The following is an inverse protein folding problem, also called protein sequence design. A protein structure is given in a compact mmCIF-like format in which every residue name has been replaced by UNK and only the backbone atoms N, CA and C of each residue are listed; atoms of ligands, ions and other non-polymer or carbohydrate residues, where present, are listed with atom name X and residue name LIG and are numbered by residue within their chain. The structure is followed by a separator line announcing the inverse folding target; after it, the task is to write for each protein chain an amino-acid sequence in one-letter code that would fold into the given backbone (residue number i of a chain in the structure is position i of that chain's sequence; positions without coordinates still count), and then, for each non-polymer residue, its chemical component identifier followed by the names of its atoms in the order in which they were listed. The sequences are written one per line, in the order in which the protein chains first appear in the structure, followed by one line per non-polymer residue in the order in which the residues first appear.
data_IF_764813355700
#
_entry.id   IF_764813355700
#
_cell.length_a   1.000
_cell.length_b   1.000
_cell.length_c   1.000
_cell.angle_alpha   90.00
_cell.angle_beta   90.00
_cell.angle_gamma   90.00
#
_symmetry.space_group_name_H-M   'P 1'
#
loop_
_entity.id
_entity.type
_entity.pdbx_description
1 polymer ?
#
# COMPACT_ATOMS: atom_id res chain seq x y z
N UNK A 1 -2.83 14.32 0.79
CA UNK A 1 -4.03 13.32 0.57
C UNK A 1 -4.11 12.18 -0.86
N UNK A 2 -3.00 12.02 -1.14
CA UNK A 2 -2.78 11.26 -2.75
C UNK A 2 -3.64 10.13 -2.15
N UNK A 3 -3.27 9.59 -0.85
CA UNK A 3 -4.01 8.39 -0.63
C UNK A 3 -5.36 8.02 -0.84
N UNK A 4 -6.02 9.79 -1.05
CA UNK A 4 -7.84 9.03 -1.10
C UNK A 4 -7.78 9.21 -2.94
N UNK A 5 -6.77 9.09 -3.86
CA UNK A 5 -7.19 9.49 -5.12
C UNK A 5 -7.31 7.31 -5.26
N UNK A 6 -6.37 6.68 -4.63
CA UNK A 6 -6.75 4.80 -4.49
C UNK A 6 -7.69 4.49 -3.36
N UNK A 7 -7.98 5.03 -2.31
CA UNK A 7 -8.80 4.65 -1.26
C UNK A 7 -8.65 3.02 -0.85
N UNK A 8 -7.43 2.56 -1.55
CA UNK A 8 -6.85 1.02 -1.05
C UNK A 8 -6.59 0.65 -0.19
N UNK A 9 -5.40 1.98 0.42
CA UNK A 9 -4.88 2.27 1.45
C UNK A 9 -4.51 3.50 2.40
N UNK A 10 -4.94 4.11 3.37
CA UNK A 10 -4.72 5.63 3.36
C UNK A 10 -3.77 5.57 4.34
N UNK A 11 -2.73 4.94 4.20
CA UNK A 11 -0.89 4.91 4.90
C UNK A 11 -0.51 4.29 3.64
N UNK A 12 1.27 4.32 4.17
CA UNK A 12 1.99 3.18 3.64
C UNK A 12 1.48 1.73 3.85
N UNK A 13 1.25 0.75 3.33
CA UNK A 13 1.09 -0.55 3.37
C UNK A 13 1.54 -0.95 4.76
N UNK A 14 2.92 -0.82 4.81
CA UNK A 14 3.45 -1.43 6.00
C UNK A 14 3.09 -1.40 7.38
N UNK A 15 2.27 0.04 7.43
CA UNK A 15 1.60 0.63 8.59
C UNK A 15 0.36 0.14 9.16
N UNK A 16 -0.24 -1.24 8.25
CA UNK A 16 -1.42 -1.93 8.43
C UNK A 16 -2.72 -1.07 8.73
N UNK A 17 -2.45 0.43 7.90
CA UNK A 17 -4.03 1.04 7.84
C UNK A 17 -4.55 0.87 6.98
N UNK A 18 -5.85 -0.31 7.58
CA UNK A 18 -6.97 -1.05 6.64
C UNK A 18 -7.70 -0.37 7.11
N UNK A 19 -8.50 0.51 5.85
CA UNK A 19 -10.11 1.02 5.99
C UNK A 19 -11.25 -0.02 7.18
N UNK A 20 -11.31 -1.51 6.69
CA UNK A 20 -11.49 -2.30 7.78
C UNK A 20 -13.34 -2.34 7.97
N UNK A 21 -14.35 -1.59 6.78
CA UNK A 21 -15.46 -1.42 6.93
C UNK A 21 -15.92 -2.31 6.07
N UNK A 22 -17.30 -3.07 6.33
CA UNK A 22 -17.96 -3.63 5.95
C UNK A 22 -18.91 -3.18 5.76
N UNK A 23 -19.64 -3.99 4.54
CA UNK A 23 -21.14 -3.11 3.81
C UNK A 23 -22.38 -2.41 4.85
N UNK A 24 -22.19 -3.36 5.82
CA UNK A 24 -23.19 -3.19 7.09
C UNK A 24 -23.26 -2.04 7.75
N UNK A 25 -22.22 -1.88 8.12
CA UNK A 25 -21.67 -0.50 8.84
C UNK A 25 -22.03 1.27 7.75
N UNK A 26 -21.66 0.83 6.12
CA UNK A 26 -22.35 1.63 5.07
C UNK A 26 -23.43 1.29 5.33
N UNK A 27 -24.48 0.42 4.65
CA UNK A 27 -25.75 1.24 4.61
C UNK A 27 -26.56 1.39 5.86
N UNK A 28 -26.20 0.95 7.19
CA UNK A 28 -26.47 1.28 8.27
C UNK A 28 -26.17 3.09 8.26
N UNK A 29 -25.38 2.83 8.12
CA UNK A 29 -24.64 4.83 8.07
C UNK A 29 -25.63 5.72 6.92
N UNK A 30 -25.62 5.40 5.82
CA UNK A 30 -26.19 6.05 4.59
C UNK A 30 -28.01 6.15 4.93
N UNK A 31 -28.18 4.68 5.35
CA UNK A 31 -29.60 5.21 6.10
C UNK A 31 -30.14 6.13 7.40
N UNK A 32 -29.54 6.17 8.26
CA UNK A 32 -29.22 7.19 9.03
C UNK A 32 -29.03 8.79 8.64
N UNK A 33 -28.10 8.66 8.21
CA UNK A 33 -27.72 10.10 7.15
C UNK A 33 -28.69 10.68 6.24
N UNK A 34 -29.30 9.64 5.83
CA UNK A 34 -30.46 9.94 5.22
C UNK A 34 -31.52 10.35 5.59
N UNK A 35 -32.27 9.76 6.30
CA UNK A 35 -33.53 9.30 6.94
C UNK A 35 -34.02 8.17 6.39
N UNK A 36 -33.38 7.14 5.96
CA UNK A 36 -34.43 5.93 5.22
C UNK A 36 -33.74 4.45 6.28
N UNK A 37 -34.25 3.97 6.11
CA UNK A 37 -34.12 2.21 7.00
C UNK A 37 -32.83 1.42 6.09
N UNK A 38 -31.73 0.70 7.03
CA UNK A 38 -31.01 -0.13 6.58
C UNK A 38 -31.35 -1.06 5.34
N UNK A 39 -33.16 -1.81 5.45
CA UNK A 39 -33.74 -2.49 4.53
C UNK A 39 -33.61 -1.73 3.77
N UNK A 40 -34.44 -0.56 2.98
CA UNK A 40 -34.21 -0.35 2.03
C UNK A 40 -32.97 0.18 1.41
N UNK A 41 -31.87 0.79 1.81
CA UNK A 41 -30.84 1.00 1.02
C UNK A 41 -30.47 -0.18 0.67
N UNK A 42 -30.49 -1.49 1.39
CA UNK A 42 -29.67 -2.86 1.01
C UNK A 42 -30.28 -3.14 -0.39
N UNK A 43 -31.75 -3.25 -0.41
CA UNK A 43 -32.73 -3.14 -1.35
C UNK A 43 -32.39 -2.55 -2.70
N UNK A 44 -31.79 -1.18 -2.68
CA UNK A 44 -31.22 -0.37 -3.57
C UNK A 44 -29.96 -0.73 -4.00
N UNK A 45 -28.92 -1.38 -2.99
CA UNK A 45 -27.82 -1.52 -3.47
C UNK A 45 -27.60 -3.06 -4.08
N UNK A 46 -28.60 -3.88 -3.49
CA UNK A 46 -29.02 -5.44 -4.63
C UNK A 46 -29.15 -4.81 -6.06
N UNK A 47 -30.22 -3.65 -6.39
CA UNK A 47 -30.37 -3.55 -7.53
C UNK A 47 -29.58 -2.70 -8.85
N UNK A 48 -28.80 -1.99 -7.71
CA UNK A 48 -27.56 -0.61 -8.03
C UNK A 48 -26.40 -1.74 -8.57
N UNK A 49 -25.57 -3.15 -7.62
CA UNK A 49 -24.48 -3.11 -7.58
C UNK A 49 -23.47 -2.09 -6.74
N UNK A 50 -23.70 -0.81 -6.29
CA UNK A 50 -22.55 0.05 -6.45
C UNK A 50 -23.48 0.97 -5.01
N UNK A 51 -22.43 1.11 -4.04
CA UNK A 51 -23.51 1.27 -2.48
C UNK A 51 -23.10 2.92 -3.02
N UNK A 52 -21.60 3.51 -3.18
CA UNK A 52 -21.65 4.81 -3.86
C UNK A 52 -22.84 6.08 -4.40
N UNK A 53 -23.38 4.79 -6.01
CA UNK A 53 -24.47 5.35 -6.33
C UNK A 53 -25.64 5.24 -5.52
N UNK A 54 -26.11 4.40 -4.45
CA UNK A 54 -26.76 4.48 -3.70
C UNK A 54 -26.58 5.70 -2.97
N UNK A 55 -25.68 5.75 -2.11
CA UNK A 55 -24.89 7.04 -1.08
C UNK A 55 -25.76 8.55 -2.22
N UNK A 56 -25.53 8.51 -3.45
CA UNK A 56 -25.51 9.46 -3.79
C UNK A 56 -27.06 10.15 -4.16
N UNK A 57 -28.27 8.93 -4.51
CA UNK A 57 -29.20 9.13 -5.34
C UNK A 57 -30.15 9.01 -3.56
N UNK A 58 -29.69 8.58 -2.58
CA UNK A 58 -30.44 8.85 -0.71
C UNK A 58 -30.27 10.18 -0.87
N UNK A 59 -29.22 10.97 -1.01
CA UNK A 59 -28.62 12.50 -0.32
C UNK A 59 -29.30 13.20 -1.28
N UNK A 60 -29.52 13.00 -2.90
CA UNK A 60 -29.92 14.31 -3.86
C UNK A 60 -31.23 13.94 -3.38
N UNK A 61 -32.45 13.28 -2.83
CA UNK A 61 -33.36 13.13 -2.78
C UNK A 61 -34.31 13.86 -0.97
N UNK A 62 -33.13 14.07 -0.30
CA UNK A 62 -33.36 14.51 1.28
C UNK A 62 -34.39 15.71 0.67
N UNK A 63 -35.31 16.62 1.73
CA UNK A 63 -35.37 17.78 1.58
C UNK A 63 -34.96 18.13 2.70
N UNK A 64 -34.11 19.05 2.74
CA UNK A 64 -33.50 20.02 3.65
C UNK A 64 -34.62 21.20 4.32
N UNK A 65 -35.18 21.38 5.52
CA UNK A 65 -35.66 22.60 5.58
C UNK A 65 -34.64 23.23 5.65
N UNK A 66 -34.58 23.99 4.61
CA UNK A 66 -33.83 25.04 4.67
C UNK A 66 -33.98 26.31 5.36
N UNK A 67 -33.76 26.69 6.84
CA UNK A 67 -33.92 27.83 7.30
C UNK A 67 -32.44 28.39 6.55
N UNK A 68 -32.56 30.29 6.29
CA UNK A 68 -31.64 30.35 5.72
C UNK A 68 -30.37 30.49 6.42
N UNK A 69 -29.95 30.20 7.66
CA UNK A 69 -28.77 30.33 8.86
C UNK A 69 -27.94 29.21 8.69
N UNK A 70 -28.25 28.05 8.10
CA UNK A 70 -27.50 26.56 8.54
C UNK A 70 -26.97 25.46 7.20
N UNK A 71 -26.41 26.31 6.05
CA UNK A 71 -25.66 25.10 5.23
C UNK A 71 -24.40 25.13 5.75
N UNK A 72 -24.40 23.29 5.78
CA UNK A 72 -22.72 23.19 6.08
C UNK A 72 -21.69 23.55 5.76
N UNK A 73 -20.95 23.58 6.28
CA UNK A 73 -19.30 23.87 5.83
C UNK A 73 -19.00 22.73 5.17
N UNK A 74 -18.68 22.97 3.91
CA UNK A 74 -18.24 22.10 2.31
C UNK A 74 -17.33 21.31 3.41
N UNK A 75 -16.88 19.77 2.46
CA UNK A 75 -16.04 19.13 2.92
C UNK A 75 -14.63 19.77 2.26
N UNK A 76 -13.85 19.21 3.29
CA UNK A 76 -12.25 20.08 3.03
C UNK A 76 -11.71 18.47 2.68
N UNK A 77 -10.77 18.51 1.67
CA UNK A 77 -9.89 17.06 1.48
C UNK A 77 -9.35 16.58 3.00
N UNK A 78 -8.44 17.75 3.30
CA UNK A 78 -7.72 17.00 4.65
C UNK A 78 -8.60 16.74 5.78
N UNK A 79 -9.77 16.93 5.97
CA UNK A 79 -10.99 16.37 6.99
C UNK A 79 -11.57 15.34 6.20
N UNK A 80 -11.76 15.24 5.02
CA UNK A 80 -12.32 13.85 4.57
C UNK A 80 -10.93 12.76 5.28
N UNK A 81 -9.71 13.15 4.27
CA UNK A 81 -8.89 12.18 4.69
C UNK A 81 -8.77 11.67 6.36
N UNK A 82 -8.85 12.55 6.87
CA UNK A 82 -8.29 12.62 8.60
C UNK A 82 -9.09 11.60 8.85
N UNK A 83 -11.01 12.08 9.05
CA UNK A 83 -12.25 11.19 9.55
C UNK A 83 -12.27 9.74 8.94
N UNK A 84 -11.46 9.38 7.26
CA UNK A 84 -11.28 8.39 6.76
C UNK A 84 -9.69 7.70 7.81
N UNK A 85 -8.97 8.00 8.26
CA UNK A 85 -7.77 7.59 8.81
C UNK A 85 -8.49 7.08 10.34
N UNK A 86 -9.08 8.40 10.93
CA UNK A 86 -9.98 8.26 12.35
C UNK A 86 -10.63 6.77 12.47
N UNK A 87 -11.36 6.34 11.44
CA UNK A 87 -12.08 5.35 10.82
C UNK A 87 -11.56 3.94 11.17
N UNK A 88 -10.33 4.08 9.78
CA UNK A 88 -9.56 3.11 10.20
C UNK A 88 -8.70 2.81 11.25
N UNK A 89 -7.85 3.32 11.76
CA UNK A 89 -7.54 3.00 13.26
C UNK A 89 -8.43 2.55 14.63
N UNK A 90 -10.19 2.94 14.31
CA UNK A 90 -11.02 2.32 15.18
C UNK A 90 -10.81 1.43 15.70
N UNK A 91 -10.66 0.40 16.70
CA UNK A 91 -11.11 -0.81 17.10
C UNK A 91 -11.81 -0.57 18.25
N UNK A 92 -11.86 -2.10 19.25
CA UNK A 92 -12.60 -2.23 20.43
C UNK A 92 -14.12 -2.02 20.52
N UNK A 93 -14.67 -2.21 21.84
CA UNK A 93 -15.69 -2.41 22.20
C UNK A 93 -16.37 -1.06 21.83
N UNK A 94 -17.61 -0.59 21.06
CA UNK A 94 -18.05 0.40 20.48
C UNK A 94 -17.41 0.91 19.13
N UNK A 95 -16.92 1.05 18.86
CA UNK A 95 -16.09 1.12 17.43
C UNK A 95 -16.87 1.41 16.18
N UNK A 96 -18.17 0.12 16.15
CA UNK A 96 -18.57 0.02 15.14
C UNK A 96 -20.04 1.34 15.36
N UNK A 97 -20.31 1.73 15.92
CA UNK A 97 -21.20 3.07 16.45
C UNK A 97 -20.54 4.20 15.92
N UNK A 98 -19.56 4.42 16.53
CA UNK A 98 -18.51 5.78 16.46
C UNK A 98 -17.87 5.79 15.02
N UNK A 99 -17.74 4.59 13.89
CA UNK A 99 -17.82 4.76 12.83
C UNK A 99 -19.10 5.36 12.23
N UNK A 100 -19.95 4.50 12.54
CA UNK A 100 -21.01 4.89 12.15
C UNK A 100 -21.62 6.51 11.96
N UNK A 101 -21.21 7.28 13.17
CA UNK A 101 -21.87 8.76 13.57
C UNK A 101 -20.50 9.30 12.63
N UNK A 102 -19.54 8.42 12.17
CA UNK A 102 -18.18 9.94 11.48
C UNK A 102 -18.36 9.55 10.15
N UNK A 103 -19.31 8.65 9.82
CA UNK A 103 -19.81 8.51 8.18
C UNK A 103 -20.98 9.40 7.65
N UNK A 104 -21.34 9.17 9.00
CA UNK A 104 -23.05 10.09 8.91
C UNK A 104 -22.85 11.61 8.81
N UNK A 105 -21.83 12.03 9.90
CA UNK A 105 -21.36 13.34 9.65
C UNK A 105 -20.74 13.98 7.96
N UNK A 106 -20.02 13.05 7.67
CA UNK A 106 -19.34 13.25 6.72
C UNK A 106 -20.28 12.93 5.30
N UNK A 107 -21.68 12.10 5.23
CA UNK A 107 -22.44 12.05 4.72
C UNK A 107 -23.40 13.68 4.42
N UNK A 108 -24.10 14.16 5.70
CA UNK A 108 -24.53 14.64 5.85
C UNK A 108 -23.68 16.27 5.29
N UNK A 109 -23.04 16.21 5.07
CA UNK A 109 -21.86 17.59 5.11
C UNK A 109 -22.18 17.11 3.10
N UNK A 110 -22.07 16.28 2.49
CA UNK A 110 -22.04 16.17 1.14
C UNK A 110 -22.87 17.22 0.81
N UNK A 111 -22.45 17.98 -0.43
CA UNK A 111 -23.22 18.39 -1.34
C UNK A 111 -24.22 17.27 -2.26
N UNK A 112 -25.71 18.33 -2.22
CA UNK A 112 -26.63 16.98 -2.64
C UNK A 112 -26.74 17.12 -4.46
N UNK A 113 -26.22 17.99 -4.91
CA UNK A 113 -26.22 18.44 -6.16
C UNK A 113 -24.66 17.39 -6.70
N UNK A 114 -23.55 17.12 -6.13
CA UNK A 114 -22.29 16.82 -6.05
C UNK A 114 -22.22 15.04 -6.65
N UNK A 115 -20.92 14.55 -6.56
CA UNK A 115 -20.84 13.44 -6.87
C UNK A 115 -19.86 13.06 -5.55
N UNK A 116 -20.09 13.34 -3.95
CA UNK A 116 -19.04 13.50 -2.79
C UNK A 116 -19.50 12.76 -2.12
N UNK A 117 -20.67 11.89 -1.99
CA UNK A 117 -21.40 11.17 -1.17
C UNK A 117 -21.15 9.60 -1.83
N UNK A 118 -21.29 9.85 -3.00
CA UNK A 118 -20.57 8.26 -3.92
C UNK A 118 -19.25 8.39 -3.65
N UNK A 119 -18.22 8.89 -3.87
CA UNK A 119 -16.80 9.18 -3.60
C UNK A 119 -16.47 8.50 -2.32
N UNK A 120 -17.30 9.42 -1.39
CA UNK A 120 -16.98 8.75 0.22
C UNK A 120 -17.01 7.32 0.40
N UNK A 121 -18.88 6.95 0.24
CA UNK A 121 -18.61 5.59 0.71
C UNK A 121 -18.03 4.57 -0.49
N UNK A 122 -17.63 5.37 -1.65
CA UNK A 122 -16.91 4.08 -2.43
C UNK A 122 -15.14 4.19 -1.99
N UNK A 123 -14.81 5.01 -1.59
CA UNK A 123 -13.50 5.53 -1.12
C UNK A 123 -13.60 4.56 0.45
N UNK A 124 -14.53 4.57 1.50
CA UNK A 124 -14.84 3.48 2.72
C UNK A 124 -14.98 2.27 2.58
N UNK A 125 -15.23 1.61 1.18
CA UNK A 125 -15.15 0.61 0.55
C UNK A 125 -14.44 -0.19 -0.20
N UNK A 126 -12.97 0.97 0.06
CA UNK A 126 -11.46 0.53 -1.00
C UNK A 126 -11.87 0.27 -2.52
N UNK A 127 -13.46 1.12 -2.97
CA UNK A 127 -13.22 0.90 -4.28
C UNK A 127 -13.82 2.12 -5.28
N UNK A 128 -13.17 2.92 -5.47
CA UNK A 128 -13.50 3.83 -5.86
C UNK A 128 -13.64 3.62 -7.75
N UNK A 129 -13.90 2.94 -8.23
CA UNK A 129 -14.03 2.56 -9.54
C UNK A 129 -13.79 3.35 -10.68
N UNK A 130 -12.33 4.28 -10.77
CA UNK A 130 -12.33 5.09 -11.59
C UNK A 130 -11.45 4.69 -12.62
N UNK A 131 -10.52 3.48 -12.38
CA UNK A 131 -9.95 3.37 -13.65
C UNK A 131 -8.38 3.60 -13.64
N UNK A 132 -7.89 4.17 -12.36
CA UNK A 132 -6.88 4.28 -11.98
C UNK A 132 -6.25 3.56 -10.49
N UNK A 133 -4.85 3.55 -11.09
CA UNK A 133 -3.89 2.62 -9.98
C UNK A 133 -2.85 3.18 -9.63
N UNK A 134 -1.99 2.77 -8.66
CA UNK A 134 -0.62 3.61 -8.13
C UNK A 134 0.29 4.00 -9.36
N UNK A 135 0.23 3.36 -10.72
CA UNK A 135 1.41 3.94 -11.44
C UNK A 135 0.70 4.82 -12.34
N UNK A 136 -0.49 5.38 -12.10
CA UNK A 136 -1.27 6.10 -12.80
C UNK A 136 -0.78 7.32 -11.90
N UNK A 137 -0.84 7.09 -10.73
CA UNK A 137 -0.48 8.28 -9.46
C UNK A 137 1.01 8.40 -9.93
N UNK A 138 1.95 7.57 -10.07
CA UNK A 138 3.52 8.08 -10.09
C UNK A 138 3.78 9.03 -11.40
N UNK A 139 2.75 8.76 -12.50
CA UNK A 139 2.85 9.22 -13.70
C UNK A 139 2.53 10.35 -13.49
N UNK A 140 1.08 10.87 -12.94
CA UNK A 140 0.61 12.31 -12.45
C UNK A 140 1.51 13.22 -11.62
N UNK A 141 1.91 13.01 -10.90
CA UNK A 141 3.00 13.24 -10.32
C UNK A 141 4.02 13.76 -10.92
N UNK A 142 5.24 12.84 -11.49
CA UNK A 142 6.05 13.66 -12.51
C UNK A 142 5.28 14.31 -13.35
N UNK A 143 4.46 14.26 -13.91
CA UNK A 143 3.96 15.37 -15.46
C UNK A 143 3.10 16.70 -14.32
N UNK A 144 2.78 16.51 -13.41
CA UNK A 144 2.38 18.05 -12.43
C UNK A 144 3.70 18.58 -12.02
N UNK A 145 4.33 18.05 -11.32
CA UNK A 145 6.30 18.49 -10.89
C UNK A 145 6.61 19.21 -12.51
N UNK A 146 6.84 18.12 -13.62
CA UNK A 146 7.67 18.72 -14.80
C UNK A 146 7.63 19.60 -15.25
N UNK A 147 9.07 20.67 -15.64
CA UNK A 147 8.91 21.97 -15.94
C UNK A 147 7.57 21.97 -17.58
N UNK A 148 7.03 23.08 -17.40
CA UNK A 148 6.28 23.06 -18.81
C UNK A 148 6.48 22.78 -19.89
N UNK A 149 8.01 23.14 -20.18
CA UNK A 149 8.94 23.27 -21.44
C UNK A 149 9.04 22.08 -21.94
N UNK A 150 9.20 21.14 -21.10
CA UNK A 150 9.39 19.78 -21.25
C UNK A 150 8.14 18.63 -21.06
N UNK A 151 7.00 19.40 -20.74
CA UNK A 151 5.74 18.14 -20.72
C UNK A 151 5.26 17.84 -21.80
N UNK A 152 5.52 18.63 -23.00
CA UNK A 152 5.07 18.03 -24.41
C UNK A 152 6.24 16.85 -24.68
N UNK A 153 7.17 16.43 -24.63
CA UNK A 153 8.19 15.54 -24.57
C UNK A 153 8.24 14.16 -24.04
N UNK A 154 8.05 12.95 -24.89
CA UNK A 154 7.54 12.21 -24.53
C UNK A 154 8.82 11.05 -24.09
N UNK A 155 10.14 11.70 -24.38
CA UNK A 155 11.37 11.27 -24.18
C UNK A 155 11.89 11.42 -22.47
N UNK A 156 11.15 12.73 -22.46
CA UNK A 156 11.69 13.63 -20.76
C UNK A 156 10.83 12.92 -20.53
N UNK A 157 9.64 12.96 -20.69
CA UNK A 157 8.28 12.39 -19.71
C UNK A 157 9.01 10.89 -18.85
N UNK A 158 9.53 10.39 -20.09
CA UNK A 158 10.04 8.49 -19.62
C UNK A 158 11.12 8.76 -18.63
N UNK A 159 12.17 9.51 -18.92
CA UNK A 159 13.28 9.66 -17.81
C UNK A 159 12.93 10.18 -16.71
N UNK A 160 12.03 11.46 -16.37
CA UNK A 160 11.67 11.80 -15.53
C UNK A 160 10.69 10.44 -14.76
N UNK A 161 10.00 10.17 -15.09
CA UNK A 161 8.94 8.90 -14.51
C UNK A 161 10.19 7.89 -14.35
N UNK A 162 11.30 7.64 -15.13
CA UNK A 162 11.80 6.27 -14.59
C UNK A 162 12.21 6.72 -12.99
N UNK A 163 12.90 7.74 -12.93
CA UNK A 163 13.46 8.36 -11.30
C UNK A 163 12.30 8.41 -10.25
N UNK A 164 11.01 8.83 -10.59
CA UNK A 164 9.67 8.98 -9.79
C UNK A 164 9.79 7.48 -9.40
N UNK A 165 9.41 6.67 -10.18
CA UNK A 165 9.49 4.72 -10.30
C UNK A 165 10.39 4.45 -9.45
N UNK A 166 11.76 4.54 -9.60
CA UNK A 166 12.70 4.15 -8.93
C UNK A 166 12.81 4.52 -7.20
N UNK A 167 12.49 6.09 -7.06
CA UNK A 167 12.10 6.75 -5.85
C UNK A 167 11.10 6.04 -5.13
N UNK A 168 9.80 5.45 -5.80
CA UNK A 168 8.93 4.96 -4.74
C UNK A 168 9.23 3.36 -5.01
N UNK A 169 9.85 2.79 -5.59
CA UNK A 169 10.28 1.10 -5.70
C UNK A 169 11.27 1.18 -4.50
N UNK A 170 12.20 1.98 -4.27
CA UNK A 170 13.24 2.14 -2.52
C UNK A 170 12.57 2.20 -1.93
N UNK A 171 11.37 3.51 -2.21
CA UNK A 171 10.61 3.99 -0.44
C UNK A 171 9.01 3.76 -0.96
N UNK A 172 8.38 2.88 -0.88
CA UNK A 172 7.10 2.95 -1.28
C UNK A 172 5.75 3.79 -0.14
N UNK A 173 6.25 5.03 -0.02
CA UNK A 173 5.47 6.18 0.39
C UNK A 173 5.08 6.86 -0.25
N UNK A 174 3.87 7.49 -0.70
CA UNK A 174 3.26 8.64 -1.40
C UNK A 174 3.41 10.12 -0.42
N UNK A 175 3.51 10.03 0.82
CA UNK A 175 3.90 11.33 1.46
C UNK A 175 5.60 11.65 1.06
N UNK A 176 6.44 10.81 1.34
CA UNK A 176 7.64 11.23 1.22
C UNK A 176 8.24 11.55 0.14
N UNK A 177 7.44 10.72 -1.59
CA UNK A 177 7.59 10.98 -2.10
C UNK A 177 7.14 12.44 -2.78
N UNK A 178 5.98 12.77 -2.58
CA UNK A 178 5.78 14.27 -2.85
C UNK A 178 6.71 15.21 -1.88
N UNK A 179 6.54 15.02 -0.51
CA UNK A 179 7.67 15.68 0.04
C UNK A 179 8.95 16.43 -0.57
N UNK A 180 9.61 14.91 -1.13
CA UNK A 180 10.84 14.91 -2.28
C UNK A 180 10.67 15.96 -3.51
N UNK A 181 9.56 15.45 -4.14
CA UNK A 181 9.19 16.20 -5.32
C UNK A 181 9.14 17.98 -5.03
N UNK A 182 8.63 17.84 -4.29
CA UNK A 182 7.97 19.79 -3.52
C UNK A 182 9.61 19.91 -2.89
N UNK A 183 10.24 19.76 -2.55
CA UNK A 183 11.50 19.94 -2.22
C UNK A 183 12.64 20.23 -3.14
N UNK A 184 12.54 19.07 -4.18
CA UNK A 184 13.83 19.45 -5.51
C UNK A 184 13.08 20.65 -6.64
N UNK A 185 11.21 20.80 -6.53
CA UNK A 185 10.83 22.14 -6.78
C UNK A 185 10.80 23.41 -6.45
N UNK A 186 11.04 23.51 -5.23
CA UNK A 186 11.26 24.74 -4.41
C UNK A 186 12.71 25.13 -4.39
N UNK A 187 13.95 24.22 -4.92
CA UNK A 187 14.72 24.34 -5.29
C UNK A 187 15.63 24.71 -6.44
N UNK A 188 14.18 25.00 -7.24
CA UNK A 188 14.22 25.70 -8.35
C UNK A 188 13.83 26.97 -8.25
N UNK A 189 15.04 27.99 -8.58
CA UNK A 189 14.97 29.75 -8.70
C UNK A 189 13.79 30.14 -9.17
N UNK A 190 13.19 29.72 -10.23
CA UNK A 190 12.18 29.90 -11.06
C UNK A 190 10.40 29.33 -10.62
N UNK A 191 10.43 28.07 -9.74
CA UNK A 191 9.32 27.77 -9.04
C UNK A 191 8.26 26.89 -10.52
N UNK A 192 8.72 27.17 -11.69
CA UNK A 192 8.46 26.95 -12.85
C UNK A 192 8.06 25.54 -13.13
N UNK A 193 8.52 24.62 -12.68
CA UNK A 193 9.03 22.86 -12.60
C UNK A 193 10.06 22.18 -12.61
N UNK A 194 10.30 20.76 -12.53
CA UNK A 194 11.72 20.54 -12.09
C UNK A 194 11.64 19.90 -13.61
N UNK A 195 13.02 20.05 -13.89
CA UNK A 195 13.57 19.57 -15.32
C UNK A 195 13.70 18.00 -15.01
N UNK A 196 13.34 17.23 -16.35
CA UNK A 196 13.51 15.36 -16.71
C UNK A 196 14.89 15.01 -15.71
N UNK A 197 15.77 15.88 -16.27
CA UNK A 197 17.43 15.22 -15.24
C UNK A 197 17.73 15.83 -14.03
N UNK A 198 16.47 16.65 -12.92
CA UNK A 198 16.55 16.72 -11.74
C UNK A 198 16.17 15.63 -11.11
N UNK A 199 15.19 14.99 -12.13
CA UNK A 199 14.34 13.93 -10.95
C UNK A 199 15.56 12.80 -10.41
N UNK A 200 16.39 12.86 -10.44
CA UNK A 200 17.54 12.17 -10.42
C UNK A 200 17.77 11.99 -8.80
N UNK A 201 17.98 13.85 -8.06
CA UNK A 201 17.72 14.31 -7.10
C UNK A 201 16.80 13.52 -5.73
N UNK A 202 15.87 12.72 -5.98
CA UNK A 202 14.77 12.08 -5.38
C UNK A 202 15.32 11.01 -4.72
N UNK A 203 16.42 10.33 -5.44
CA UNK A 203 17.78 9.49 -4.82
C UNK A 203 18.00 9.88 -3.33
N UNK A 204 18.15 11.28 -3.41
CA UNK A 204 18.54 12.02 -2.28
C UNK A 204 17.75 11.39 -0.82
N UNK A 205 16.37 11.74 -0.73
CA UNK A 205 15.39 11.17 -0.26
C UNK A 205 14.81 10.25 0.09
N UNK A 206 14.78 9.77 -1.16
CA UNK A 206 13.96 8.11 -1.02
C UNK A 206 14.76 7.17 -1.93
N UNK A 207 15.81 6.79 -0.81
CA UNK A 207 16.73 5.40 -0.79
C UNK A 207 16.15 4.35 0.14
N UNK A 208 16.71 3.02 -0.10
CA UNK A 208 16.53 2.27 0.16
C UNK A 208 16.93 2.11 1.74
N UNK A 209 16.06 1.66 2.77
CA UNK A 209 16.75 1.86 3.71
C UNK A 209 15.87 0.63 4.94
N UNK A 210 16.84 0.08 5.71
CA UNK A 210 16.11 -0.80 6.71
C UNK A 210 14.98 -0.21 7.41
N UNK A 211 13.95 -0.96 7.60
CA UNK A 211 13.05 -0.51 8.33
C UNK A 211 11.81 -0.35 7.27
N UNK A 212 12.15 0.15 6.02
CA UNK A 212 10.88 0.22 5.32
C UNK A 212 11.05 -0.58 4.00
N UNK A 213 10.27 -1.37 3.67
CA UNK A 213 10.11 -2.27 2.58
C UNK A 213 10.51 -1.59 1.03
N UNK A 214 11.00 -2.68 0.28
CA UNK A 214 11.71 -2.32 -1.19
C UNK A 214 10.56 -2.98 -2.43
N UNK A 215 9.96 -2.75 -3.26
CA UNK A 215 9.69 -3.17 -4.29
C UNK A 215 10.17 -4.24 -4.75
N UNK A 216 9.22 -5.49 -4.57
CA UNK A 216 9.82 -6.62 -4.90
C UNK A 216 10.06 -6.94 -6.51
N UNK A 217 11.53 -7.79 -6.78
CA UNK A 217 11.59 -7.84 -7.96
C UNK A 217 10.57 -9.11 -8.41
N UNK A 218 10.31 -8.32 -9.59
CA UNK A 218 9.36 -9.69 -10.12
C UNK A 218 9.53 -10.28 -11.19
N UNK A 219 8.92 -11.83 -11.64
CA UNK A 219 9.35 -12.72 -12.30
C UNK A 219 8.69 -12.41 -13.48
N UNK A 220 8.68 -12.67 -14.66
CA UNK A 220 8.12 -13.02 -16.25
C UNK A 220 7.41 -14.44 -16.24
N UNK A 221 6.55 -14.71 -16.34
CA UNK A 221 6.38 -16.10 -16.57
C UNK A 221 6.83 -16.46 -18.35
N UNK A 222 7.15 -17.59 -18.41
CA UNK A 222 8.05 -17.92 -19.47
C UNK A 222 7.44 -19.64 -19.72
N UNK A 223 7.03 -19.55 -20.92
CA UNK A 223 6.82 -20.87 -21.24
C UNK A 223 7.51 -22.25 -21.69
N UNK A 224 9.22 -21.86 -22.12
CA UNK A 224 9.73 -23.11 -22.38
C UNK A 224 11.22 -22.23 -21.87
N UNK A 225 12.15 -23.71 -21.55
CA UNK A 225 13.94 -23.20 -21.49
C UNK A 225 14.53 -22.59 -22.95
N UNK A 226 13.91 -22.98 -23.82
CA UNK A 226 13.82 -22.19 -24.99
C UNK A 226 13.78 -20.56 -24.92
N UNK A 227 12.57 -19.72 -24.52
CA UNK A 227 12.09 -18.41 -24.11
C UNK A 227 13.34 -17.85 -23.61
N UNK A 228 13.78 -18.90 -22.35
CA UNK A 228 14.73 -18.28 -21.37
C UNK A 228 16.39 -18.19 -21.55
N UNK A 229 16.96 -19.13 -23.03
CA UNK A 229 18.11 -19.04 -23.51
C UNK A 229 17.97 -17.89 -24.30
N UNK A 230 16.78 -17.84 -25.11
CA UNK A 230 16.75 -16.48 -26.24
C UNK A 230 16.46 -15.38 -25.16
N UNK A 231 16.33 -15.13 -24.68
CA UNK A 231 15.95 -13.76 -23.69
C UNK A 231 17.75 -13.47 -22.67
N UNK A 232 18.46 -14.59 -22.46
CA UNK A 232 18.99 -14.36 -21.62
C UNK A 232 20.72 -14.38 -22.98
N UNK A 233 20.54 -14.93 -23.90
CA UNK A 233 21.41 -15.36 -24.35
C UNK A 233 22.83 -15.90 -24.07
N UNK A 234 24.32 -14.83 -24.02
CA UNK A 234 25.08 -15.60 -23.66
C UNK A 234 25.72 -14.94 -22.07
N UNK A 235 24.84 -14.04 -21.64
CA UNK A 235 24.84 -13.70 -20.70
C UNK A 235 24.54 -14.88 -19.49
N UNK A 236 25.33 -14.47 -18.57
CA UNK A 236 25.15 -16.30 -17.07
C UNK A 236 24.24 -15.58 -16.61
N UNK A 237 23.27 -16.61 -16.16
CA UNK A 237 22.04 -16.78 -15.74
C UNK A 237 22.28 -17.90 -14.32
N UNK A 238 21.54 -17.87 -13.29
CA UNK A 238 21.58 -18.79 -12.31
C UNK A 238 20.00 -19.71 -12.10
N UNK A 239 19.99 -20.97 -11.77
CA UNK A 239 18.53 -21.53 -11.49
C UNK A 239 18.40 -21.80 -10.41
N UNK A 240 17.17 -21.00 -9.85
CA UNK A 240 16.62 -21.57 -8.62
C UNK A 240 15.45 -22.08 -8.06
N UNK A 241 15.66 -22.71 -7.44
CA UNK A 241 13.89 -23.34 -6.37
C UNK A 241 12.78 -21.81 -6.34
N UNK A 242 11.65 -22.59 -7.07
CA UNK A 242 10.72 -21.43 -7.20
C UNK A 242 9.44 -22.03 -6.07
N UNK A 243 10.09 -21.60 -4.82
CA UNK A 243 9.13 -22.32 -3.77
C UNK A 243 7.72 -21.78 -3.38
N UNK A 244 6.98 -23.21 -2.79
CA UNK A 244 5.66 -22.52 -2.64
C UNK A 244 5.25 -21.71 -1.43
N UNK A 245 5.64 -20.62 -0.81
CA UNK A 245 5.30 -20.21 0.60
C UNK A 245 4.89 -18.71 0.31
N UNK A 246 5.41 -17.96 1.21
CA UNK A 246 4.77 -16.55 1.69
C UNK A 246 6.36 -15.85 1.42
N UNK A 247 6.24 -15.19 0.31
CA UNK A 247 7.68 -14.02 0.06
C UNK A 247 7.70 -13.11 1.77
N UNK A 248 8.64 -13.01 2.10
CA UNK A 248 9.00 -12.24 3.35
C UNK A 248 10.23 -11.19 2.83
N UNK A 249 10.26 -10.39 2.72
CA UNK A 249 10.95 -9.28 2.88
C UNK A 249 11.12 -9.15 4.41
N UNK A 250 12.63 -9.54 5.04
CA UNK A 250 13.12 -9.43 6.37
C UNK A 250 13.81 -8.35 6.76
N UNK A 251 13.77 -7.75 7.49
CA UNK A 251 14.81 -6.15 7.61
C UNK A 251 14.91 -6.46 9.09
N UNK A 252 16.62 -6.01 8.94
CA UNK A 252 17.04 -6.26 10.23
C UNK A 252 17.46 -4.71 10.78
N UNK A 253 17.01 -3.78 11.55
CA UNK A 253 17.17 -2.77 11.85
C UNK A 253 18.80 -2.43 12.95
N UNK A 254 19.01 -1.20 12.97
CA UNK A 254 20.03 -1.01 13.44
C UNK A 254 20.06 -1.33 15.24
N UNK A 255 18.74 -1.05 15.80
CA UNK A 255 18.63 -1.53 16.81
C UNK A 255 18.50 -2.51 17.44
N UNK A 256 18.64 -3.74 16.52
CA UNK A 256 18.51 -5.21 16.46
C UNK A 256 16.75 -5.71 16.18
N UNK A 257 15.67 -4.99 16.50
CA UNK A 257 14.38 -4.75 15.74
C UNK A 257 14.47 -5.52 14.76
N UNK A 258 13.28 -6.88 14.60
CA UNK A 258 13.01 -7.26 13.05
C UNK A 258 11.83 -7.31 12.73
N UNK A 259 11.73 -6.40 11.40
CA UNK A 259 10.28 -6.13 10.42
C UNK A 259 10.44 -7.42 9.67
N UNK A 260 9.08 -8.16 9.08
CA UNK A 260 8.53 -9.10 7.99
C UNK A 260 7.99 -8.51 7.18
N UNK A 261 8.10 -8.13 6.39
CA UNK A 261 7.08 -7.73 5.13
C UNK A 261 6.45 -8.37 4.04
N UNK A 262 5.35 -8.63 3.44
CA UNK A 262 5.41 -9.31 2.48
C UNK A 262 5.20 -8.79 1.32
N UNK A 263 5.04 -9.55 -0.14
CA UNK A 263 5.00 -9.11 -1.23
C UNK A 263 4.43 -7.92 -1.49
N UNK A 264 3.20 -7.60 -0.93
CA UNK A 264 2.70 -5.78 -0.66
C UNK A 264 2.84 -5.16 0.34
N UNK A 265 4.03 -5.46 0.88
CA UNK A 265 5.08 -4.31 2.01
C UNK A 265 3.30 -4.52 3.01
N UNK A 266 2.75 -5.31 3.50
CA UNK A 266 2.01 -5.69 4.45
C UNK A 266 3.09 -6.16 5.60
N UNK A 267 3.29 -5.38 7.05
CA UNK A 267 3.71 -6.05 8.02
C UNK A 267 3.10 -6.98 8.68
N UNK A 268 3.93 -7.99 8.31
CA UNK A 268 3.72 -9.60 8.61
C UNK A 268 4.69 -10.20 9.96
N UNK A 269 5.27 -9.40 10.23
CA UNK A 269 6.34 -9.22 12.06
C UNK A 269 5.28 -10.11 13.13
N UNK A 270 4.21 -9.76 13.12
CA UNK A 270 3.45 -10.63 14.35
C UNK A 270 3.09 -12.19 14.17
N UNK A 271 2.59 -12.46 13.20
CA UNK A 271 2.48 -13.78 12.04
C UNK A 271 3.50 -14.54 12.24
N UNK A 272 4.95 -14.17 12.52
CA UNK A 272 6.48 -14.83 12.03
C UNK A 272 6.91 -14.87 12.94
N UNK A 273 7.03 -15.00 14.53
CA UNK A 273 7.70 -14.59 15.66
C UNK A 273 8.81 -15.42 16.07
N UNK A 274 8.55 -16.76 15.16
CA UNK A 274 9.41 -17.96 15.68
C UNK A 274 10.49 -17.58 14.16
N UNK A 275 10.14 -17.17 13.19
CA UNK A 275 11.24 -16.43 12.16
C UNK A 275 12.18 -15.24 12.42
N UNK A 276 11.19 -14.18 13.51
CA UNK A 276 11.81 -13.40 13.85
C UNK A 276 12.79 -13.58 15.19
N UNK A 277 13.23 -14.93 15.79
CA UNK A 277 13.40 -15.32 17.03
C UNK A 277 14.48 -16.18 16.18
N UNK A 278 14.45 -16.17 15.43
CA UNK A 278 15.46 -17.47 14.22
C UNK A 278 16.48 -16.51 13.62
N UNK A 279 16.16 -15.29 13.11
CA UNK A 279 16.91 -14.39 12.34
C UNK A 279 17.59 -13.45 13.44
N UNK A 280 17.11 -13.35 14.44
CA UNK A 280 17.87 -12.41 15.33
C UNK A 280 19.42 -13.25 15.95
N UNK A 281 19.09 -14.29 16.53
CA UNK A 281 19.78 -15.84 17.22
C UNK A 281 20.69 -15.72 15.64
N UNK A 282 20.43 -15.79 14.51
CA UNK A 282 21.80 -15.73 13.25
C UNK A 282 22.27 -14.49 12.83
N UNK A 283 21.75 -13.10 12.92
CA UNK A 283 22.85 -12.07 13.18
C UNK A 283 23.52 -12.04 14.28
N UNK A 284 23.31 -12.23 14.91
CA UNK A 284 23.91 -12.19 16.37
C UNK A 284 25.18 -12.87 16.14
N UNK A 285 25.49 -14.22 15.78
CA UNK A 285 26.37 -15.13 15.45
C UNK A 285 27.40 -14.35 14.50
N UNK A 286 26.77 -13.48 13.55
CA UNK A 286 27.35 -13.08 11.71
C UNK A 286 27.43 -11.54 12.41
N UNK A 287 27.69 -11.23 13.35
CA UNK A 287 27.99 -9.54 13.82
C UNK A 287 27.09 -8.76 13.03
N UNK A 288 25.63 -9.29 12.46
CA UNK A 288 25.10 -8.44 11.48
C UNK A 288 24.00 -6.68 12.19
N UNK A 289 24.53 -5.72 11.74
CA UNK A 289 23.78 -4.85 12.48
C UNK A 289 22.79 -4.00 11.70
N UNK A 290 22.67 -3.99 10.66
CA UNK A 290 21.66 -4.25 9.62
C UNK A 290 21.05 -4.45 8.51
N UNK A 291 20.18 -4.99 7.92
CA UNK A 291 19.68 -5.82 6.68
C UNK A 291 18.66 -6.33 6.49
N UNK A 292 18.85 -6.47 4.63
CA UNK A 292 17.36 -6.35 4.03
C UNK A 292 17.77 -7.68 3.50
N UNK A 293 16.74 -8.76 3.21
CA UNK A 293 17.13 -9.97 2.87
C UNK A 293 15.75 -10.33 2.35
N UNK A 294 15.78 -10.69 1.00
CA UNK A 294 14.45 -11.49 0.39
C UNK A 294 14.09 -13.02 0.60
N UNK A 295 13.64 -13.05 0.81
CA UNK A 295 13.04 -14.95 1.06
C UNK A 295 11.57 -15.07 1.01
N UNK A 296 11.58 -16.66 1.51
CA UNK A 296 10.63 -17.37 0.72
C UNK A 296 10.32 -17.99 2.41
N UNK A 297 9.27 -17.87 3.30
CA UNK A 297 8.49 -18.85 4.20
C UNK A 297 7.46 -19.81 3.66
N UNK A 298 8.52 -20.96 3.77
CA UNK A 298 7.35 -22.33 3.53
C UNK A 298 7.32 -23.50 4.71
N UNK A 299 6.16 -23.78 4.85
CA UNK A 299 5.80 -24.67 6.14
C UNK A 299 6.30 -25.94 5.49
N UNK A 300 7.12 -26.65 6.77
CA UNK A 300 7.80 -27.64 6.93
C UNK A 300 7.55 -28.90 7.83
N UNK A 301 6.91 -29.95 7.38
CA UNK A 301 6.71 -31.00 8.44
C UNK A 301 8.59 -31.34 9.20
N UNK A 302 8.20 -30.94 10.50
CA UNK A 302 9.52 -31.04 11.36
C UNK A 302 9.89 -32.78 11.74
N UNK A 303 9.33 -33.93 11.66
CA UNK A 303 9.41 -34.99 11.39
C UNK A 303 10.41 -35.55 10.12
N UNK A 304 9.31 -34.96 9.03
CA UNK A 304 10.15 -35.82 7.51
C UNK A 304 11.23 -35.06 7.54
N UNK A 305 11.16 -34.04 7.73
CA UNK A 305 11.85 -32.28 6.98
C UNK A 305 11.56 -32.36 5.40
N UNK A 306 9.99 -32.28 5.80
CA UNK A 306 9.41 -32.19 4.16
C UNK A 306 9.01 -30.85 4.26
N UNK A 307 8.94 -30.16 2.90
CA UNK A 307 8.34 -28.91 1.93
C UNK A 307 6.54 -29.44 2.56
N UNK A 308 6.03 -28.78 3.12
CA UNK A 308 4.50 -28.52 2.79
C UNK A 308 3.68 -28.01 2.01
N UNK A 309 2.37 -27.84 1.26
CA UNK A 309 2.11 -26.92 0.59
C UNK A 309 1.37 -25.39 0.99
N UNK A 310 1.20 -24.63 0.38
CA UNK A 310 1.27 -22.87 0.89
C UNK A 310 -0.31 -22.87 1.86
N UNK A 311 -0.83 -23.84 1.23
CA UNK A 311 -2.34 -23.95 2.03
C UNK A 311 -2.00 -24.02 3.54
N UNK A 312 -1.60 -25.25 3.91
CA UNK A 312 -1.14 -25.53 5.33
C UNK A 312 -0.19 -24.15 5.78
N UNK A 313 0.39 -23.65 5.21
CA UNK A 313 1.15 -21.89 5.82
C UNK A 313 0.13 -21.39 6.14
N UNK A 314 -1.28 -21.11 5.49
CA UNK A 314 -2.09 -20.30 5.15
C UNK A 314 -3.33 -20.35 6.61
N UNK A 315 -3.15 -21.72 7.04
CA UNK A 315 -3.31 -21.76 8.14
C UNK A 315 -3.01 -21.19 9.53
N UNK A 316 -1.82 -20.47 9.23
CA UNK A 316 -1.24 -20.00 10.55
C UNK A 316 -1.67 -18.76 11.07
N UNK A 317 -2.00 -18.44 12.30
CA UNK A 317 -3.01 -17.16 12.69
C UNK A 317 -2.19 -16.07 12.35
N UNK A 318 -2.82 -14.70 11.55
CA UNK A 318 -2.40 -13.40 11.34
C UNK A 318 -1.51 -13.19 12.27
N UNK A 319 -2.39 -12.71 13.48
CA UNK A 319 -1.85 -11.94 14.42
C UNK A 319 -2.02 -12.46 15.82
N UNK A 320 -1.48 -11.94 16.90
CA UNK A 320 -1.26 -12.55 18.03
C UNK A 320 -0.76 -13.91 18.54
N UNK A 321 0.12 -13.88 17.62
CA UNK A 321 1.16 -15.12 17.28
C UNK A 321 1.96 -15.46 18.39
N UNK A 322 1.53 -16.50 19.95
CA UNK A 322 3.04 -17.05 20.66
C UNK A 322 3.35 -18.24 20.07
N UNK A 323 4.98 -18.30 20.11
CA UNK A 323 5.81 -18.68 20.00
C UNK A 323 5.64 -20.53 20.14
N UNK A 324 5.32 -20.35 21.55
CA UNK A 324 4.56 -22.20 21.63
C UNK A 324 3.51 -22.43 21.47
N UNK A 325 2.00 -21.74 20.48
CA UNK A 325 1.37 -21.86 20.58
C UNK A 325 1.49 -22.50 18.98
N UNK A 326 2.54 -22.47 18.01
CA UNK A 326 2.73 -22.70 16.92
C UNK A 326 2.80 -23.94 16.34
N UNK A 327 1.74 -24.45 15.72
CA UNK A 327 1.33 -25.65 15.13
C UNK A 327 2.14 -25.76 13.67
N UNK A 328 2.54 -25.06 12.79
CA UNK A 328 3.38 -25.07 11.72
C UNK A 328 4.57 -24.71 11.58
N UNK A 329 5.31 -25.59 11.58
CA UNK A 329 6.78 -25.03 11.24
C UNK A 329 7.18 -24.57 10.48
N UNK A 330 7.57 -23.52 10.01
CA UNK A 330 8.10 -23.06 8.95
C UNK A 330 9.70 -23.09 8.84
N UNK A 331 10.45 -23.07 7.26
CA UNK A 331 11.56 -22.81 6.62
C UNK A 331 11.87 -21.35 6.28
N UNK A 332 12.88 -20.90 6.32
CA UNK A 332 13.18 -19.46 5.64
C UNK A 332 14.42 -20.01 4.15
N UNK A 333 13.78 -19.93 3.30
CA UNK A 333 14.85 -19.68 2.26
C UNK A 333 15.22 -18.29 1.45
N UNK A 334 16.47 -17.99 1.74
CA UNK A 334 16.33 -16.61 1.39
C UNK A 334 17.06 -17.03 0.09
N UNK A 335 17.36 -16.34 -0.91
CA UNK A 335 17.34 -15.82 -2.28
C UNK A 335 18.41 -14.45 -2.50
N UNK A 336 17.70 -13.70 -2.22
CA UNK A 336 18.13 -12.33 -2.00
C UNK A 336 18.63 -11.31 -1.24
N UNK A 337 19.61 -10.55 -1.52
CA UNK A 337 20.11 -9.59 -0.08
C UNK A 337 20.52 -8.20 -0.80
N UNK A 338 19.72 -7.37 -0.29
CA UNK A 338 19.38 -6.17 -1.09
C UNK A 338 20.24 -4.75 0.10
N UNK A 339 20.47 -5.19 1.34
CA UNK A 339 20.93 -4.24 1.97
C UNK A 339 22.14 -5.19 3.34
N UNK A 340 22.80 -4.44 3.85
CA UNK A 340 24.02 -4.97 4.06
C UNK A 340 24.99 -3.66 5.20
N UNK A 341 24.56 -3.88 6.53
CA UNK A 341 25.60 -2.92 7.54
C UNK A 341 25.73 -1.67 7.20
N UNK A 342 24.60 -0.70 6.52
CA UNK A 342 24.72 0.68 6.19
C UNK A 342 24.73 0.62 5.11
N UNK A 343 25.16 -0.60 3.87
CA UNK A 343 25.13 -0.07 2.66
C UNK A 343 24.53 -1.27 1.94
N UNK A 344 23.29 -0.28 0.55
CA UNK A 344 22.79 -0.97 -0.30
C UNK A 344 23.84 -1.99 -1.22
N UNK A 345 22.98 -3.26 -1.25
CA UNK A 345 23.56 -3.94 -2.10
C UNK A 345 23.77 -3.68 -3.69
N UNK A 346 24.71 -3.50 -4.36
CA UNK A 346 23.99 -3.32 -5.97
C UNK A 346 23.78 -4.39 -6.80
N UNK A 347 22.42 -4.59 -7.34
CA UNK A 347 22.01 -5.60 -8.19
C UNK A 347 23.18 -5.65 -9.21
N UNK A 348 24.22 -6.30 -9.46
CA UNK A 348 24.79 -6.34 -10.11
C UNK A 348 24.27 -6.13 -11.67
N UNK A 349 24.05 -5.17 -12.33
CA UNK A 349 23.96 -4.68 -13.73
C UNK A 349 23.99 -3.03 -13.92
N UNK A 350 25.29 -2.71 -13.13
CA UNK A 350 26.22 -1.67 -13.60
C UNK A 350 27.87 -2.12 -13.69
N UNK A 351 28.17 -3.44 -14.18
CA UNK A 351 29.43 -3.64 -14.47
C UNK A 351 29.23 -3.45 -15.86
N UNK A 352 30.45 -2.26 -16.26
CA UNK A 352 31.32 -1.75 -17.57
C UNK A 352 30.16 -1.58 -18.31
#
# INVERSE_FOLDING_TARGET
CIYLCVCTELAPAYDNVQIGIGDAILIKSIGEATGTTPKFVKDLYQKQGDLGKVAQASRSKQSTLMTFQTKPKPLAVAHVYNDMVKIAKMSGNNSQASKCSIIKSLLVRCDKLSDEAKYVIRGLQGKLRIGLAGQSILMSLTQAFMHPKEQGDKALQAEALKHVKRAFSEFPNYEVLASSLLTVFTRENDQKGVFASQFVELAEFCHLTAGTPVSPMLARPTKSYAMVLDRFQAMPFTCEYKYDGERAQIHILPNGDIRIFSRNFENSTERFPDVKLSIANAAAKANVTSCIVDAEVVAVDKTTNQRLPFQVLSTRPRKNVVVSEIKVAVCIYAFDLLFLNGKVIPSSSSLS
#
